data_IF_983522109193
#
_entry.id   IF_983522109193
#
_cell.length_a   1.000
_cell.length_b   1.000
_cell.length_c   1.000
_cell.angle_alpha   90.00
_cell.angle_beta   90.00
_cell.angle_gamma   90.00
#
_symmetry.space_group_name_H-M   'P 1'
#
loop_
_entity.id
_entity.type
_entity.pdbx_description
1 polymer ?
#
# COMPACT_ATOMS: atom_id res chain seq x y z
N UNK A 1 -24.07 -40.10 -32.81
CA UNK A 1 -23.81 -38.81 -32.86
C UNK A 1 -23.72 -38.01 -31.81
N UNK A 2 -22.23 -38.13 -31.23
CA UNK A 2 -21.53 -37.92 -30.17
C UNK A 2 -21.38 -36.27 -30.33
N UNK A 3 -21.79 -35.36 -30.00
CA UNK A 3 -21.75 -34.04 -29.15
C UNK A 3 -20.92 -34.12 -28.51
N UNK A 4 -19.50 -33.00 -28.82
CA UNK A 4 -18.38 -33.45 -28.53
C UNK A 4 -18.03 -32.03 -27.29
N UNK A 5 -17.24 -33.00 -26.35
CA UNK A 5 -17.18 -32.78 -24.90
C UNK A 5 -16.24 -31.07 -24.68
N UNK A 6 -15.84 -30.96 -26.40
CA UNK A 6 -15.40 -29.79 -26.66
C UNK A 6 -15.93 -28.46 -26.43
N UNK A 7 -17.13 -28.31 -26.48
CA UNK A 7 -18.13 -26.98 -26.35
C UNK A 7 -18.50 -26.88 -24.95
N UNK A 8 -18.60 -28.22 -24.14
CA UNK A 8 -18.59 -27.19 -22.23
C UNK A 8 -16.92 -26.84 -21.66
N UNK A 9 -15.91 -27.24 -22.40
CA UNK A 9 -14.90 -26.43 -21.75
C UNK A 9 -14.55 -25.56 -22.18
N UNK A 10 -15.39 -24.77 -23.32
CA UNK A 10 -14.76 -23.84 -23.76
C UNK A 10 -15.84 -22.51 -23.32
N UNK A 11 -17.07 -23.24 -22.61
CA UNK A 11 -18.03 -22.15 -21.96
C UNK A 11 -17.49 -22.18 -20.49
N UNK A 12 -16.48 -23.63 -19.99
CA UNK A 12 -16.30 -22.90 -18.60
C UNK A 12 -15.20 -21.90 -18.64
N UNK A 13 -14.09 -21.73 -19.61
CA UNK A 13 -12.98 -20.99 -19.71
C UNK A 13 -13.67 -19.49 -19.75
N UNK A 14 -14.78 -19.39 -21.29
CA UNK A 14 -15.70 -18.23 -21.04
C UNK A 14 -15.91 -17.52 -19.99
N UNK A 15 -16.67 -18.69 -18.92
CA UNK A 15 -16.65 -18.05 -17.46
C UNK A 15 -16.02 -17.76 -16.57
N UNK A 16 -14.81 -18.25 -16.63
CA UNK A 16 -13.80 -18.24 -15.65
C UNK A 16 -12.72 -16.68 -16.26
N UNK A 17 -12.45 -16.54 -17.65
CA UNK A 17 -12.83 -15.32 -17.74
C UNK A 17 -13.29 -14.28 -17.50
N UNK A 18 -14.56 -14.19 -17.45
CA UNK A 18 -15.51 -13.35 -17.12
C UNK A 18 -14.82 -12.56 -15.50
N UNK A 19 -14.70 -13.92 -14.78
CA UNK A 19 -14.55 -13.91 -13.13
C UNK A 19 -13.11 -13.24 -13.20
N UNK A 20 -12.35 -13.60 -14.24
CA UNK A 20 -10.68 -13.10 -14.03
C UNK A 20 -10.54 -11.62 -14.62
N UNK A 21 -11.47 -11.18 -15.69
CA UNK A 21 -11.35 -9.61 -15.89
C UNK A 21 -12.16 -8.79 -14.89
N UNK A 22 -12.21 -8.83 -13.44
CA UNK A 22 -12.17 -7.72 -12.43
C UNK A 22 -11.08 -6.95 -12.79
N UNK A 23 -11.04 -5.58 -12.03
CA UNK A 23 -10.16 -4.63 -12.10
C UNK A 23 -8.94 -5.34 -10.70
N UNK A 24 -8.00 -6.09 -10.69
CA UNK A 24 -7.70 -6.73 -9.75
C UNK A 24 -6.95 -5.64 -8.46
N UNK A 25 -5.76 -4.83 -9.35
CA UNK A 25 -5.12 -3.97 -8.51
C UNK A 25 -4.74 -2.98 -9.22
N UNK A 26 -4.97 -1.82 -8.44
CA UNK A 26 -4.04 -0.69 -9.17
C UNK A 26 -3.08 -0.16 -8.08
N UNK A 27 -1.84 0.04 -8.82
CA UNK A 27 -0.62 0.63 -8.27
C UNK A 27 -0.67 2.12 -8.62
N UNK A 28 -0.80 2.86 -6.96
CA UNK A 28 -0.64 3.95 -6.73
C UNK A 28 1.32 5.30 -6.74
N UNK A 29 1.91 5.71 -7.30
CA UNK A 29 2.64 6.47 -6.45
C UNK A 29 2.40 7.78 -6.72
N UNK A 30 2.57 8.41 -5.45
CA UNK A 30 2.91 9.57 -5.33
C UNK A 30 4.00 10.25 -5.11
N UNK A 31 4.57 11.38 -6.41
CA UNK A 31 5.52 11.85 -7.23
C UNK A 31 5.60 13.08 -7.21
N UNK A 32 6.42 14.00 -7.08
CA UNK A 32 7.16 15.10 -8.19
C UNK A 32 7.08 15.10 -9.41
N UNK A 33 6.89 13.87 -10.22
CA UNK A 33 7.23 13.85 -11.64
C UNK A 33 8.60 13.27 -12.16
N UNK A 34 9.82 12.92 -11.21
CA UNK A 34 11.32 12.83 -11.38
C UNK A 34 11.68 11.62 -10.27
N UNK A 35 12.09 10.48 -10.97
CA UNK A 35 11.80 9.29 -10.47
C UNK A 35 13.77 8.60 -10.80
N UNK A 36 14.51 8.12 -10.30
CA UNK A 36 15.47 7.32 -10.59
C UNK A 36 15.28 6.47 -11.68
N UNK A 37 16.77 6.34 -12.17
CA UNK A 37 16.56 5.11 -13.21
C UNK A 37 16.11 3.24 -12.48
N UNK A 38 17.01 3.52 -11.44
CA UNK A 38 16.90 2.57 -10.54
C UNK A 38 15.43 1.56 -10.31
N UNK A 39 15.17 2.86 -9.52
CA UNK A 39 13.07 2.72 -9.31
C UNK A 39 12.74 2.32 -10.61
N UNK A 40 12.62 3.03 -11.92
CA UNK A 40 11.96 2.74 -12.67
C UNK A 40 12.29 1.35 -13.36
N UNK A 41 13.38 0.78 -13.67
CA UNK A 41 14.00 -0.15 -13.49
C UNK A 41 13.31 -1.83 -12.86
N UNK A 42 13.85 -0.96 -11.54
CA UNK A 42 12.68 -2.37 -10.67
C UNK A 42 11.67 -2.28 -10.74
N UNK A 43 11.08 -1.05 -10.84
CA UNK A 43 9.04 -1.28 -11.11
C UNK A 43 8.40 -1.94 -12.29
N UNK A 44 9.44 -2.00 -13.21
CA UNK A 44 9.06 -2.41 -14.87
C UNK A 44 9.59 -3.69 -15.44
N UNK A 45 10.58 -3.72 -14.49
CA UNK A 45 11.16 -5.28 -14.64
C UNK A 45 10.98 -6.44 -13.87
N UNK A 46 9.33 -6.44 -13.60
CA UNK A 46 8.88 -7.41 -12.66
C UNK A 46 8.23 -8.36 -13.54
N UNK A 47 7.84 -9.13 -12.79
CA UNK A 47 7.12 -10.42 -13.65
C UNK A 47 4.91 -10.13 -13.10
N UNK A 48 4.77 -10.29 -14.37
CA UNK A 48 3.50 -9.21 -13.89
C UNK A 48 2.13 -10.84 -14.34
N UNK A 49 1.69 -11.18 -12.77
CA UNK A 49 0.91 -12.00 -12.67
C UNK A 49 -0.35 -12.07 -14.00
N UNK A 50 -0.40 -13.01 -14.57
CA UNK A 50 -1.65 -12.96 -15.69
C UNK A 50 -2.76 -12.89 -14.69
N UNK A 51 -3.02 -12.47 -13.84
CA UNK A 51 -4.40 -12.37 -13.32
C UNK A 51 -4.88 -11.42 -12.58
N UNK A 52 -3.79 -10.31 -12.77
CA UNK A 52 -4.14 -8.95 -12.19
C UNK A 52 -4.39 -7.74 -13.80
N UNK A 53 -4.29 -8.58 -14.74
CA UNK A 53 -5.17 -8.19 -15.99
C UNK A 53 -6.70 -8.16 -16.07
N UNK A 54 -7.38 -7.26 -16.18
CA UNK A 54 -8.49 -7.67 -16.71
C UNK A 54 -8.69 -7.55 -18.36
N UNK A 55 -7.76 -6.80 -19.11
CA UNK A 55 -7.76 -6.28 -20.41
C UNK A 55 -6.49 -6.96 -21.07
N UNK A 56 -6.09 -8.23 -20.28
CA UNK A 56 -4.91 -9.14 -21.19
C UNK A 56 -4.06 -8.23 -21.76
N UNK A 57 -3.05 -7.30 -20.51
CA UNK A 57 -1.90 -6.87 -20.80
C UNK A 57 -1.73 -5.77 -20.44
N UNK A 58 -2.28 -4.57 -20.33
CA UNK A 58 -1.67 -3.41 -20.45
C UNK A 58 -1.27 -2.69 -18.89
N UNK A 59 -0.42 -3.51 -18.52
CA UNK A 59 0.01 -2.83 -17.08
C UNK A 59 -0.25 -1.55 -17.10
N UNK A 60 0.54 -1.03 -17.75
CA UNK A 60 0.66 1.10 -17.81
C UNK A 60 -0.80 1.37 -17.20
N UNK A 61 -2.42 0.77 -17.48
CA UNK A 61 -3.23 1.25 -16.96
C UNK A 61 -3.68 0.92 -15.72
N UNK A 62 -2.86 0.14 -14.95
CA UNK A 62 -3.28 -0.21 -14.02
C UNK A 62 -2.19 0.64 -12.67
N UNK A 63 -1.73 1.42 -13.09
CA UNK A 63 -0.77 2.65 -12.58
C UNK A 63 -0.88 4.14 -12.53
N UNK A 64 -1.12 4.91 -11.58
CA UNK A 64 -1.40 5.94 -11.41
C UNK A 64 -0.65 6.36 -10.61
N UNK A 65 -0.29 7.65 -11.04
CA UNK A 65 0.81 8.99 -10.60
C UNK A 65 0.02 10.64 -10.13
N UNK A 66 -0.22 10.23 -9.01
CA UNK A 66 -0.59 11.76 -8.79
C UNK A 66 0.21 12.49 -8.44
N UNK A 67 0.35 13.82 -9.55
CA UNK A 67 1.57 14.75 -9.61
C UNK A 67 1.43 16.18 -8.69
N UNK A 68 2.29 16.45 -7.91
CA UNK A 68 2.78 17.46 -7.23
C UNK A 68 1.79 17.72 -5.93
N UNK A 69 0.88 16.75 -5.40
CA UNK A 69 0.23 16.98 -4.23
C UNK A 69 0.60 16.24 -2.94
N UNK A 70 0.48 16.75 -1.95
CA UNK A 70 1.09 16.69 -0.21
C UNK A 70 1.05 14.87 -0.49
N UNK A 71 1.42 14.25 0.17
CA UNK A 71 1.62 12.65 0.46
C UNK A 71 0.45 12.30 0.81
N UNK A 72 -0.12 12.56 1.93
CA UNK A 72 -1.46 12.38 2.20
C UNK A 72 -2.82 12.68 1.72
N UNK A 73 -2.46 13.72 0.35
CA UNK A 73 -3.37 14.05 -0.57
C UNK A 73 -3.17 13.32 -1.61
N UNK A 74 -2.18 12.57 -2.17
CA UNK A 74 -1.80 11.93 -3.46
C UNK A 74 -2.35 10.64 -2.86
N UNK A 75 -2.26 10.12 -1.46
CA UNK A 75 -2.48 9.17 -1.34
C UNK A 75 -4.05 8.53 -1.39
N UNK A 76 -4.85 10.04 -1.54
CA UNK A 76 -6.35 9.94 -1.10
C UNK A 76 -6.81 10.10 -2.52
N UNK A 77 -6.03 10.57 -3.75
CA UNK A 77 -6.42 10.45 -5.24
C UNK A 77 -5.94 9.19 -5.53
N UNK A 78 -5.03 8.50 -5.18
CA UNK A 78 -5.09 7.10 -5.65
C UNK A 78 -6.49 6.18 -4.73
N UNK A 79 -6.73 6.57 -3.38
CA UNK A 79 -7.51 5.71 -2.80
C UNK A 79 -9.34 6.02 -4.00
N UNK A 80 -9.14 7.10 -4.06
CA UNK A 80 -10.59 7.59 -5.03
C UNK A 80 -10.49 7.23 -6.24
N UNK A 81 -9.38 6.89 -7.09
CA UNK A 81 -9.29 6.03 -8.42
C UNK A 81 -9.76 4.86 -8.09
N UNK A 82 -9.33 3.98 -7.24
CA UNK A 82 -9.41 2.73 -6.72
C UNK A 82 -10.78 2.15 -6.59
N UNK A 83 -11.81 3.22 -5.69
CA UNK A 83 -13.11 3.15 -5.83
C UNK A 83 -14.05 2.85 -6.41
N UNK A 84 -13.66 4.64 -7.83
CA UNK A 84 -14.55 4.46 -8.63
C UNK A 84 -14.24 3.64 -9.99
N UNK A 85 -12.86 3.11 -10.30
CA UNK A 85 -12.93 2.03 -11.27
C UNK A 85 -12.86 0.55 -10.84
N UNK A 86 -13.62 0.47 -9.52
CA UNK A 86 -13.64 -0.53 -8.22
C UNK A 86 -12.61 -1.83 -8.89
N UNK A 87 -11.74 -1.43 -7.98
CA UNK A 87 -10.34 -2.11 -7.68
C UNK A 87 -10.60 -2.68 -6.61
N UNK A 88 -10.21 -3.98 -6.80
CA UNK A 88 -10.16 -5.15 -5.88
C UNK A 88 -9.18 -4.93 -4.60
N UNK A 89 -7.69 -4.61 -5.36
CA UNK A 89 -6.90 -4.34 -4.38
C UNK A 89 -6.35 -2.38 -4.63
N UNK A 90 -5.53 -2.30 -4.00
CA UNK A 90 -4.50 -1.12 -4.10
C UNK A 90 -3.24 -1.49 -3.65
N UNK A 91 -2.02 -1.40 -4.34
CA UNK A 91 -0.66 -1.28 -4.11
C UNK A 91 -0.21 0.45 -3.87
N UNK A 92 0.41 0.65 -2.82
CA UNK A 92 1.47 2.15 -2.55
C UNK A 92 2.82 1.80 -3.08
N UNK A 93 3.23 2.28 -3.93
CA UNK A 93 4.68 2.33 -4.39
C UNK A 93 5.10 3.72 -4.39
N UNK A 94 5.91 4.23 -3.02
CA UNK A 94 6.58 5.12 -3.44
C UNK A 94 7.94 5.52 -4.58
N UNK A 95 8.00 6.61 -4.97
CA UNK A 95 9.20 6.43 -5.91
C UNK A 95 10.47 6.04 -5.72
N UNK A 96 10.61 6.23 -4.27
CA UNK A 96 11.99 6.10 -3.79
C UNK A 96 12.10 4.73 -3.41
N UNK A 97 11.23 3.66 -3.59
CA UNK A 97 10.93 2.65 -2.73
C UNK A 97 11.36 1.19 -4.37
N UNK A 98 13.38 0.93 -3.87
CA UNK A 98 13.15 -0.11 -5.41
C UNK A 98 12.66 -1.85 -4.72
N UNK A 99 11.56 -2.06 -5.49
CA UNK A 99 11.03 -3.43 -5.49
C UNK A 99 12.54 -4.45 -5.73
N UNK A 100 12.12 -5.71 -5.04
CA UNK A 100 12.86 -7.30 -5.24
C UNK A 100 12.29 -7.47 -6.45
N UNK A 101 12.65 -8.06 -7.48
CA UNK A 101 12.85 -8.73 -8.91
C UNK A 101 11.16 -9.58 -8.84
N UNK A 102 11.07 -10.10 -7.72
CA UNK A 102 9.52 -11.47 -7.37
C UNK A 102 8.35 -10.00 -6.60
N UNK A 103 8.74 -9.17 -6.29
CA UNK A 103 7.50 -8.46 -5.38
C UNK A 103 6.15 -8.78 -5.88
N UNK A 104 5.87 -8.24 -7.03
CA UNK A 104 4.25 -9.21 -8.12
C UNK A 104 4.19 -9.92 -7.54
N UNK A 105 5.25 -11.37 -7.77
CA UNK A 105 5.07 -12.70 -7.48
C UNK A 105 3.99 -12.79 -6.33
N UNK A 106 5.11 -12.58 -4.98
CA UNK A 106 5.27 -12.16 -3.31
C UNK A 106 3.26 -12.11 -3.26
N UNK A 107 3.23 -10.70 -3.72
CA UNK A 107 1.83 -9.58 -3.69
C UNK A 107 0.63 -10.51 -4.32
N UNK A 108 1.16 -11.43 -5.07
CA UNK A 108 -0.47 -11.96 -6.03
C UNK A 108 -0.68 -13.53 -5.30
N UNK A 109 0.06 -13.99 -4.24
CA UNK A 109 0.15 -14.72 -3.16
C UNK A 109 -0.80 -14.44 -2.37
N UNK A 110 -0.43 -13.11 -2.15
CA UNK A 110 -1.49 -12.66 -0.61
C UNK A 110 -3.31 -12.38 -1.75
N UNK A 111 -3.28 -11.46 -2.64
CA UNK A 111 -4.48 -11.74 -3.22
C UNK A 111 -4.81 -12.96 -3.99
N UNK A 112 -4.59 -13.66 -3.94
CA UNK A 112 -4.75 -15.08 -3.93
C UNK A 112 -5.37 -15.91 -3.33
N UNK A 113 -4.93 -15.59 -1.79
CA UNK A 113 -4.98 -16.40 -0.63
C UNK A 113 -6.26 -15.38 -0.11
N UNK A 114 -6.24 -13.93 0.13
CA UNK A 114 -7.79 -13.21 0.50
C UNK A 114 -7.60 -13.68 2.01
N UNK A 115 -6.47 -13.75 2.49
CA UNK A 115 -6.84 -13.95 3.96
C UNK A 115 -6.17 -12.80 5.26
N UNK A 116 -5.59 -12.15 4.38
CA UNK A 116 -4.56 -10.64 5.15
C UNK A 116 -4.71 -9.27 4.06
N UNK A 117 -5.85 -8.82 4.79
CA UNK A 117 -5.87 -6.95 3.76
C UNK A 117 -4.95 -6.36 3.61
N UNK A 118 -3.89 -6.45 4.77
CA UNK A 118 -2.81 -5.15 4.64
C UNK A 118 -1.36 -5.87 4.86
N UNK A 119 -0.44 -5.66 3.78
CA UNK A 119 0.14 -6.49 3.70
C UNK A 119 1.37 -5.27 3.49
N UNK A 120 3.06 -5.06 3.80
CA UNK A 120 3.90 -4.54 3.92
C UNK A 120 5.16 -5.20 3.20
N UNK A 121 5.60 -4.90 2.69
CA UNK A 121 7.36 -5.05 2.61
C UNK A 121 7.84 -4.24 3.49
N UNK A 122 9.44 -5.03 3.79
CA UNK A 122 9.88 -4.24 4.52
C UNK A 122 11.29 -3.39 3.83
N UNK A 123 11.18 -2.33 4.44
CA UNK A 123 12.43 -1.27 3.66
C UNK A 123 12.95 -0.50 5.45
N UNK A 124 13.73 0.59 5.31
CA UNK A 124 14.81 1.07 5.86
C UNK A 124 14.87 2.49 5.82
N UNK A 125 14.97 3.31 6.75
CA UNK A 125 15.13 4.95 6.98
C UNK A 125 16.54 5.21 6.02
N UNK A 126 16.03 6.22 5.36
CA UNK A 126 17.40 6.81 5.01
C UNK A 126 18.54 7.32 5.88
N UNK A 127 18.94 6.57 6.71
CA UNK A 127 19.60 7.09 7.67
C UNK A 127 20.98 6.21 8.25
N UNK A 128 21.91 6.55 9.07
CA UNK A 128 23.04 5.75 9.50
C UNK A 128 22.81 5.64 10.95
N UNK A 129 22.83 4.78 11.39
CA UNK A 129 22.69 3.20 11.27
C UNK A 129 20.80 3.57 10.41
N UNK A 130 20.95 2.41 9.55
CA UNK A 130 19.71 1.90 8.78
C UNK A 130 18.85 1.49 10.03
N UNK A 131 17.25 2.25 10.12
CA UNK A 131 16.99 1.51 11.02
C UNK A 131 15.46 0.84 10.12
N UNK A 132 15.06 -0.65 10.20
CA UNK A 132 13.69 -0.92 9.59
C UNK A 132 12.56 0.04 9.67
N UNK A 133 11.71 0.08 9.10
CA UNK A 133 10.67 0.64 9.07
C UNK A 133 9.27 -0.30 9.30
N UNK A 134 9.45 -0.99 10.74
CA UNK A 134 8.79 -2.10 11.15
C UNK A 134 8.41 -1.57 12.45
N UNK A 135 7.06 -0.85 12.93
CA UNK A 135 6.83 -0.51 14.00
C UNK A 135 5.54 -1.57 14.95
N UNK A 136 6.00 -1.57 15.99
CA UNK A 136 5.44 -2.62 16.86
C UNK A 136 5.34 -1.85 18.46
N UNK A 137 4.21 -1.74 18.62
CA UNK A 137 4.21 -0.95 19.96
C UNK A 137 3.33 0.40 19.95
N UNK A 138 3.02 1.37 19.24
CA UNK A 138 2.27 2.27 19.10
C UNK A 138 3.66 3.56 18.87
N UNK A 139 3.70 4.17 17.74
CA UNK A 139 4.64 5.35 18.26
C UNK A 139 5.71 5.26 17.38
N UNK A 140 7.19 5.87 17.35
CA UNK A 140 8.50 5.53 16.27
C UNK A 140 8.96 4.27 16.86
N UNK A 141 8.69 3.32 17.74
CA UNK A 141 9.57 2.70 17.77
C UNK A 141 9.54 1.38 16.70
N UNK A 142 10.72 1.11 16.07
CA UNK A 142 11.66 0.76 15.37
C UNK A 142 11.97 -0.61 16.10
N UNK A 143 11.26 -2.12 15.30
CA UNK A 143 10.98 -3.17 16.07
C UNK A 143 12.33 -4.29 14.66
N UNK A 144 13.27 -4.64 15.41
CA UNK A 144 14.33 -5.38 14.54
C UNK A 144 14.60 -6.70 15.17
N UNK A 145 13.71 -7.35 15.86
CA UNK A 145 13.90 -8.85 16.10
C UNK A 145 13.18 -9.42 15.32
N UNK A 146 13.99 -9.40 14.15
CA UNK A 146 13.25 -10.68 13.47
C UNK A 146 14.39 -11.04 12.33
N UNK A 147 14.06 -12.02 11.37
CA UNK A 147 15.23 -12.23 10.27
C UNK A 147 14.89 -12.24 8.67
N UNK A 148 15.21 -12.48 7.59
CA UNK A 148 14.49 -12.15 6.92
C UNK A 148 13.80 -13.38 6.41
N UNK A 149 13.30 -13.38 5.50
CA UNK A 149 11.78 -14.51 5.01
C UNK A 149 11.17 -14.36 6.74
N UNK A 150 11.10 -14.42 7.49
CA UNK A 150 10.37 -13.86 8.52
C UNK A 150 8.89 -13.43 8.08
N UNK A 151 7.68 -13.26 8.11
CA UNK A 151 6.16 -12.99 8.59
C UNK A 151 6.52 -11.92 9.82
N UNK A 152 6.18 -10.85 10.16
CA UNK A 152 6.76 -10.16 11.35
C UNK A 152 4.76 -9.35 11.44
N UNK A 153 4.49 -9.43 12.34
CA UNK A 153 2.88 -8.89 12.93
C UNK A 153 3.61 -7.93 13.61
N UNK A 154 2.55 -6.56 13.42
CA UNK A 154 2.68 -5.08 13.34
C UNK A 154 1.36 -4.48 13.94
N UNK A 155 1.35 -3.21 14.09
CA UNK A 155 0.88 -2.06 14.78
C UNK A 155 0.83 -0.61 13.64
N UNK A 156 2.10 -0.68 13.07
CA UNK A 156 2.12 0.25 12.33
C UNK A 156 2.71 -0.29 10.93
N UNK A 157 2.51 0.27 9.67
CA UNK A 157 3.07 -0.16 8.71
C UNK A 157 3.22 0.79 7.78
N UNK A 158 4.07 1.22 6.94
CA UNK A 158 4.62 2.44 6.00
C UNK A 158 3.87 1.99 5.00
N UNK A 159 3.95 3.61 3.90
CA UNK A 159 3.10 3.28 2.39
C UNK A 159 3.79 3.17 1.57
N UNK A 160 5.22 3.00 1.78
CA UNK A 160 6.19 2.62 0.93
C UNK A 160 6.30 1.52 -0.24
N UNK A 161 5.86 0.75 0.51
CA UNK A 161 5.51 -0.92 -0.22
C UNK A 161 4.20 -1.45 0.33
N UNK A 162 3.63 -1.11 0.06
CA UNK A 162 1.71 -1.62 1.12
C UNK A 162 0.77 -1.72 0.26
N UNK A 163 0.47 -3.20 0.40
CA UNK A 163 -0.89 -3.50 -0.28
C UNK A 163 -1.79 -3.64 0.43
N UNK A 164 -3.15 -3.47 -0.05
CA UNK A 164 -4.23 -3.05 0.81
C UNK A 164 -5.46 -3.39 0.18
N UNK A 165 -6.48 -4.55 0.75
CA UNK A 165 -7.72 -4.90 0.51
C UNK A 165 -8.48 -3.89 0.24
N UNK A 166 -10.03 -4.13 -0.89
CA UNK A 166 -10.78 -3.15 -0.77
C UNK A 166 -11.55 -3.31 0.62
N UNK A 167 -12.07 -3.97 0.77
CA UNK A 167 -13.02 -3.83 2.01
C UNK A 167 -12.06 -2.73 3.28
N UNK A 168 -10.87 -2.61 3.24
CA UNK A 168 -10.65 -1.79 4.01
C UNK A 168 -10.91 -0.11 3.22
N UNK A 169 -10.09 0.19 2.55
CA UNK A 169 -10.13 1.37 1.72
C UNK A 169 -11.72 1.76 1.45
N UNK A 170 -12.18 0.67 0.91
CA UNK A 170 -13.74 1.50 0.66
C UNK A 170 -14.43 1.70 1.88
N UNK A 171 -14.53 1.25 3.12
CA UNK A 171 -14.84 1.43 3.98
C UNK A 171 -14.84 2.90 4.63
N UNK A 172 -13.73 2.79 4.63
CA UNK A 172 -12.44 4.24 5.04
C UNK A 172 -13.19 5.81 4.15
N UNK A 173 -12.65 5.09 2.82
CA UNK A 173 -13.25 6.40 1.71
C UNK A 173 -14.88 6.24 1.87
N UNK A 174 -16.41 5.53 2.40
CA UNK A 174 -17.51 5.75 2.07
C UNK A 174 -17.69 6.74 3.64
N UNK A 175 -17.17 6.62 4.87
CA UNK A 175 -17.33 7.20 6.37
C UNK A 175 -16.23 8.26 6.44
N UNK A 176 -15.18 8.71 5.74
CA UNK A 176 -14.31 10.02 5.44
C UNK A 176 -15.06 11.01 5.30
N UNK A 177 -14.75 12.50 5.39
CA UNK A 177 -15.60 13.50 5.04
C UNK A 177 -14.72 13.79 3.75
N UNK A 178 -15.06 14.50 2.69
CA UNK A 178 -15.01 15.26 1.82
C UNK A 178 -14.03 16.53 2.42
N UNK A 179 -12.95 16.65 1.26
CA UNK A 179 -12.27 17.68 1.23
C UNK A 179 -11.56 18.36 -0.12
N UNK A 180 -11.73 19.58 -0.40
CA UNK A 180 -10.68 19.61 -1.52
C UNK A 180 -8.89 20.04 -1.51
N UNK A 181 -8.53 19.01 -2.40
CA UNK A 181 -6.69 18.67 -2.48
C UNK A 181 -6.35 19.81 -3.44
N UNK A 182 -4.90 20.10 -3.48
CA UNK A 182 -4.26 20.71 -4.86
C UNK A 182 -5.05 20.55 -6.04
N UNK A 183 -4.93 21.52 -6.67
CA UNK A 183 -5.74 21.06 -8.21
C UNK A 183 -7.28 21.20 -8.37
N UNK A 184 -8.14 22.02 -7.20
CA UNK A 184 -9.52 21.91 -6.83
C UNK A 184 -10.00 20.62 -6.81
N UNK A 185 -9.37 19.42 -6.66
CA UNK A 185 -9.98 18.07 -6.70
C UNK A 185 -10.60 17.63 -5.26
N UNK A 186 -11.73 17.10 -5.55
CA UNK A 186 -12.44 17.04 -4.18
C UNK A 186 -12.08 15.03 -3.60
N UNK A 187 -11.81 15.13 -2.99
CA UNK A 187 -11.29 13.98 -2.55
C UNK A 187 -12.14 13.22 -0.86
N UNK A 188 -11.56 12.21 -0.78
CA UNK A 188 -12.38 11.94 1.00
C UNK A 188 -10.84 11.62 1.76
N UNK A 189 -11.10 11.49 2.98
CA UNK A 189 -9.80 11.94 4.10
C UNK A 189 -9.64 10.61 4.57
N UNK A 190 -9.62 9.24 3.95
CA UNK A 190 -8.70 8.14 4.16
C UNK A 190 -7.47 8.63 4.81
N UNK A 191 -6.84 8.87 3.77
CA UNK A 191 -4.90 9.63 4.30
C UNK A 191 -5.23 10.89 5.36
N UNK A 192 -4.09 11.12 6.21
CA UNK A 192 -4.30 12.68 6.99
C UNK A 192 -2.73 12.50 7.30
N UNK A 193 -2.14 13.50 7.49
CA UNK A 193 -0.98 13.89 8.04
C UNK A 193 -1.07 14.36 9.19
N UNK A 194 -1.26 14.10 10.42
CA UNK A 194 -1.73 14.75 11.75
C UNK A 194 -0.43 15.82 12.01
N UNK A 195 -0.95 17.30 12.21
CA UNK A 195 -0.32 17.97 12.48
C UNK A 195 -1.12 18.79 13.82
N UNK A 196 -0.50 18.58 14.62
CA UNK A 196 -1.05 19.44 16.31
C UNK A 196 0.31 20.73 16.70
N UNK A 197 -0.28 22.17 16.49
CA UNK A 197 0.19 22.77 17.38
C UNK A 197 -0.07 23.02 18.55
N UNK A 198 0.53 23.95 19.61
CA UNK A 198 0.26 23.71 20.81
C UNK A 198 1.45 25.00 21.70
N UNK A 199 1.23 25.56 22.78
CA UNK A 199 1.40 26.66 23.25
C UNK A 199 2.56 26.05 24.77
N UNK A 200 3.48 25.40 24.57
CA UNK A 200 4.45 25.25 26.49
C UNK A 200 3.99 25.79 27.19
N UNK A 201 3.26 24.83 28.53
CA UNK A 201 2.68 26.46 29.39
C UNK A 201 3.53 27.08 30.34
N UNK A 202 4.71 25.94 30.73
CA UNK A 202 6.18 26.33 31.24
C UNK A 202 6.61 27.33 30.59
N UNK A 203 6.87 27.47 29.55
CA UNK A 203 8.32 27.71 28.92
C UNK A 203 7.08 29.15 27.67
N UNK A 204 6.12 28.70 27.65
CA UNK A 204 5.83 29.65 26.56
C UNK A 204 5.70 29.30 24.86
N UNK A 205 6.97 28.63 24.41
CA UNK A 205 7.08 28.32 23.63
C UNK A 205 5.84 27.40 23.20
N UNK A 206 6.08 28.17 21.09
CA UNK A 206 5.32 27.17 20.21
C UNK A 206 5.89 25.73 20.25
N UNK A 207 5.41 25.02 20.40
CA UNK A 207 5.75 23.50 19.79
C UNK A 207 4.40 22.84 19.03
N UNK A 208 5.40 22.36 17.67
CA UNK A 208 4.37 21.39 16.79
C UNK A 208 5.27 19.68 16.77
N UNK A 209 4.05 19.10 16.66
CA UNK A 209 3.89 17.35 16.92
C UNK A 209 3.44 17.32 15.18
N UNK A 210 4.02 16.34 14.39
CA UNK A 210 3.65 16.32 12.89
C UNK A 210 3.85 14.50 12.70
N UNK A 211 2.67 13.78 12.77
CA UNK A 211 2.90 12.38 12.53
C UNK A 211 3.19 12.30 11.03
N UNK A 212 3.30 11.18 10.57
CA UNK A 212 3.09 10.27 9.46
C UNK A 212 1.90 9.94 8.51
N UNK A 213 1.34 10.07 7.82
CA UNK A 213 -0.28 9.93 6.82
C UNK A 213 -0.15 8.31 7.45
N UNK A 214 0.46 7.59 6.72
CA UNK A 214 0.31 6.03 7.03
C UNK A 214 1.05 5.68 8.48
N UNK A 215 1.23 5.88 9.44
CA UNK A 215 0.63 5.13 10.86
C UNK A 215 -0.21 6.18 11.43
N UNK A 216 -0.67 7.16 11.22
CA UNK A 216 -2.36 7.58 11.84
C UNK A 216 -3.06 7.14 10.80
N UNK A 217 -2.99 5.63 9.62
CA UNK A 217 -3.87 5.61 8.96
C UNK A 217 -4.05 4.46 9.61
N UNK A 218 -3.11 3.79 10.08
CA UNK A 218 -2.79 2.30 10.67
C UNK A 218 -3.55 2.53 12.13
N UNK A 219 -3.14 3.68 12.82
CA UNK A 219 -3.71 3.96 14.35
C UNK A 219 -5.52 4.38 13.98
N UNK A 220 -5.89 4.90 13.01
CA UNK A 220 -7.30 4.86 12.78
C UNK A 220 -8.37 3.47 12.79
N UNK A 221 -7.23 2.86 11.62
CA UNK A 221 -7.75 1.02 11.55
C UNK A 221 -8.23 0.74 13.11
N UNK A 222 -6.89 0.72 13.51
CA UNK A 222 -7.10 0.39 15.17
C UNK A 222 -8.62 0.73 16.00
N UNK A 223 -8.07 2.43 16.15
CA UNK A 223 -9.21 2.83 16.88
C UNK A 223 -10.81 2.94 16.41
N UNK A 224 -10.74 3.15 15.55
CA UNK A 224 -12.47 2.82 14.54
C UNK A 224 -12.85 1.63 14.27
N UNK A 225 -12.11 0.57 14.53
CA UNK A 225 -12.59 -0.82 14.51
C UNK A 225 -12.81 -1.16 13.00
N UNK A 226 -12.00 -0.50 12.05
CA UNK A 226 -12.06 -0.90 10.55
C UNK A 226 -11.94 -2.32 10.30
N UNK A 227 -11.15 -3.26 10.69
CA UNK A 227 -10.88 -4.00 10.60
C UNK A 227 -12.08 -5.57 10.76
N UNK A 228 -12.37 -5.00 11.76
CA UNK A 228 -13.90 -5.78 12.64
C UNK A 228 -15.21 -5.59 11.54
N UNK A 229 -15.27 -4.33 11.36
CA UNK A 229 -16.39 -4.05 10.44
C UNK A 229 -15.81 -4.17 9.18
N UNK A 230 -14.85 -4.38 8.33
CA UNK A 230 -15.02 -4.87 7.32
C UNK A 230 -14.55 -6.22 7.35
N UNK A 231 -14.78 -6.96 8.54
CA UNK A 231 -15.38 -8.71 8.32
C UNK A 231 -14.20 -9.41 8.61
N UNK A 232 -12.85 -8.50 8.87
CA UNK A 232 -11.74 -9.19 9.15
C UNK A 232 -11.65 -9.32 10.58
N UNK A 233 -12.35 -10.06 11.21
CA UNK A 233 -12.56 -9.96 12.99
C UNK A 233 -11.96 -10.92 13.15
N UNK A 234 -10.91 -12.13 13.03
CA UNK A 234 -9.86 -13.11 13.56
C UNK A 234 -8.59 -11.59 13.26
N UNK A 235 -8.17 -10.80 12.54
CA UNK A 235 -7.30 -10.15 12.59
C UNK A 235 -7.41 -8.69 13.43
N UNK A 236 -8.95 -8.12 13.90
CA UNK A 236 -9.15 -7.45 14.64
C UNK A 236 -8.90 -7.57 15.98
N UNK A 237 -8.79 -9.38 16.62
CA UNK A 237 -8.37 -9.03 17.82
C UNK A 237 -7.11 -9.34 18.09
N UNK A 238 -5.91 -9.33 17.28
CA UNK A 238 -4.95 -9.29 17.36
C UNK A 238 -3.95 -7.98 17.67
N UNK A 239 -3.32 -8.15 18.60
CA UNK A 239 -2.68 -6.66 18.88
C UNK A 239 -1.88 -6.40 17.84
N UNK A 240 -1.19 -6.97 17.04
CA UNK A 240 -0.49 -6.81 16.06
C UNK A 240 -0.83 -6.71 14.61
N UNK A 241 -2.33 -6.46 13.77
CA UNK A 241 -3.01 -6.78 12.71
C UNK A 241 -2.61 -6.72 11.50
N UNK A 242 -0.96 -6.05 11.11
CA UNK A 242 -1.01 -5.61 9.71
C UNK A 242 0.51 -6.83 10.08
N UNK A 243 0.92 -6.94 8.81
CA UNK A 243 1.50 -8.02 8.07
C UNK A 243 2.73 -7.00 7.53
N UNK A 244 4.65 -7.23 8.40
CA UNK A 244 5.29 -7.07 7.14
C UNK A 244 5.89 -8.38 6.83
N UNK A 245 5.71 -9.08 5.45
CA UNK A 245 6.81 -10.18 4.85
C UNK A 245 7.86 -9.79 4.67
N UNK A 246 8.92 -10.00 5.18
CA UNK A 246 10.63 -9.81 5.19
C UNK A 246 10.89 -10.38 3.93
N UNK A 247 10.24 -10.91 3.02
CA UNK A 247 10.85 -11.57 1.98
C UNK A 247 10.31 -10.97 0.87
N UNK A 248 9.95 -9.99 1.11
CA UNK A 248 9.30 -8.32 0.27
C UNK A 248 10.18 -7.39 0.41
N UNK A 249 11.82 -8.04 0.12
CA UNK A 249 12.78 -6.79 1.08
C UNK A 249 12.86 -5.69 -0.15
N UNK A 250 12.63 -4.41 0.37
CA UNK A 250 12.64 -3.74 -0.66
C UNK A 250 13.88 -2.51 -0.34
N UNK A 251 14.37 -2.08 -1.10
CA UNK A 251 15.31 -0.80 -0.76
C UNK A 251 15.00 0.74 -0.78
N UNK A 252 15.54 1.82 0.08
CA UNK A 252 15.22 2.82 -0.16
C UNK A 252 16.51 3.30 -1.11
N UNK A 253 15.87 4.26 -1.54
CA UNK A 253 16.89 5.08 -2.83
C UNK A 253 16.85 6.32 -2.15
N UNK A 254 17.39 7.35 -1.60
CA UNK A 254 17.63 8.51 -2.00
C UNK A 254 17.65 9.49 -3.90
N UNK A 255 17.20 9.96 -3.49
CA UNK A 255 16.39 10.32 -5.17
C UNK A 255 17.49 11.45 -5.31
N UNK A 256 18.49 12.06 -4.50
CA UNK A 256 19.17 13.09 -4.79
C UNK A 256 20.74 12.38 -5.07
N UNK A 257 21.16 11.36 -4.37
CA UNK A 257 22.69 11.15 -4.48
C UNK A 257 22.82 10.10 -5.11
N UNK A 258 21.29 8.81 -4.95
CA UNK A 258 21.14 7.38 -5.66
C UNK A 258 21.75 6.73 -4.48
N UNK A 259 21.92 6.76 -3.33
CA UNK A 259 22.58 5.94 -2.09
C UNK A 259 21.08 5.11 -1.44
N UNK A 260 21.24 3.58 -1.56
CA UNK A 260 20.20 2.69 -1.32
C UNK A 260 20.66 2.22 0.28
N UNK A 261 19.25 2.21 0.86
CA UNK A 261 19.56 1.56 2.40
C UNK A 261 18.56 0.13 2.56
N UNK A 262 18.98 -0.66 3.75
CA UNK A 262 20.03 -0.36 4.48
C UNK A 262 21.51 -0.33 3.19
N UNK A 263 22.40 0.50 3.61
CA UNK A 263 23.59 0.65 3.15
C UNK A 263 24.08 -1.03 4.14
N UNK A 264 25.60 -1.80 3.00
CA UNK A 264 25.94 -2.48 3.02
C UNK A 264 26.98 -2.53 3.87
#
# INVERSE_FOLDING_TARGET
MTKSKANENIIIERNYSKKALRNRIIIGTATLGIVRVEWAQARYAQVIPCNWSSAGANIGFCHTYPLNYLVAEAQNVIIQSAVEQDYEWVFFLEDDVILPANAFLILNEYMKKGDIPVVSGLYYLKSQPSEPLVYRGRGNSCYDKFKLGDKVWVDGVPTGCLLIHRSIFKLMWDESPEYTVSMQKVVRKVFETPARVWTDPETNTQLCAAGTSDLFWCDRIMREKVLERAGWKKLAKQRYPFLVDTNLFCRHIDINTGLQYPMK
#
